data_IF_984732730547
#
_entry.id   IF_984732730547
#
_cell.length_a   1.000
_cell.length_b   1.000
_cell.length_c   1.000
_cell.angle_alpha   90.00
_cell.angle_beta   90.00
_cell.angle_gamma   90.00
#
_symmetry.space_group_name_H-M   'P 1'
#
loop_
_entity.id
_entity.type
_entity.pdbx_description
1 polymer ?
#
# COMPACT_ATOMS: atom_id res chain seq x y z
N UNK A 1 -10.11 15.17 -10.51
CA UNK A 1 -11.45 14.54 -10.05
C UNK A 1 -11.58 14.01 -8.88
N UNK A 2 -12.68 14.60 -8.03
CA UNK A 2 -12.97 14.52 -6.37
C UNK A 2 -14.46 13.31 -6.01
N UNK A 3 -14.03 12.51 -7.35
CA UNK A 3 -15.18 11.49 -7.04
C UNK A 3 -14.70 10.23 -5.86
N UNK A 4 -15.12 10.51 -4.67
CA UNK A 4 -14.23 9.64 -4.34
C UNK A 4 -15.08 8.08 -3.99
N UNK A 5 -16.59 8.03 -4.75
CA UNK A 5 -17.24 7.06 -5.09
C UNK A 5 -16.61 5.91 -6.25
N UNK A 6 -16.23 6.82 -7.44
CA UNK A 6 -15.45 6.20 -7.88
C UNK A 6 -13.90 5.49 -7.45
N UNK A 7 -13.31 6.05 -6.66
CA UNK A 7 -11.80 5.76 -6.25
C UNK A 7 -12.18 4.81 -5.22
N UNK A 8 -13.77 4.72 -4.08
CA UNK A 8 -13.88 3.72 -3.33
C UNK A 8 -14.16 2.10 -4.29
N UNK A 9 -14.52 1.93 -5.42
CA UNK A 9 -14.87 0.95 -6.19
C UNK A 9 -13.99 0.37 -6.88
N UNK A 10 -12.99 1.75 -7.40
CA UNK A 10 -12.05 1.12 -7.80
C UNK A 10 -10.81 0.57 -7.11
N UNK A 11 -10.65 0.92 -5.52
CA UNK A 11 -9.88 0.37 -4.77
C UNK A 11 -10.43 -1.08 -4.58
N UNK A 12 -12.10 -1.61 -4.23
CA UNK A 12 -12.28 -2.96 -4.50
C UNK A 12 -12.17 -3.49 -4.80
N UNK A 13 -12.51 -3.16 -6.39
CA UNK A 13 -11.90 -4.11 -7.37
C UNK A 13 -10.51 -4.57 -7.51
N UNK A 14 -9.27 -3.66 -7.12
CA UNK A 14 -7.93 -3.70 -7.03
C UNK A 14 -7.99 -4.84 -5.53
N UNK A 15 -8.33 -4.24 -4.29
CA UNK A 15 -8.11 -5.23 -3.46
C UNK A 15 -8.91 -6.66 -3.44
N UNK A 16 -9.82 -7.02 -4.20
CA UNK A 16 -9.85 -8.58 -4.57
C UNK A 16 -9.17 -9.27 -5.61
N UNK A 17 -8.68 -8.08 -6.37
CA UNK A 17 -8.32 -8.94 -7.89
C UNK A 17 -6.73 -9.22 -7.43
N UNK A 18 -6.08 -7.92 -6.66
CA UNK A 18 -4.88 -8.61 -6.86
C UNK A 18 -4.21 -7.90 -5.50
N UNK A 19 -4.61 -7.05 -4.29
CA UNK A 19 -4.03 -6.94 -3.17
C UNK A 19 -4.51 -7.69 -1.95
N UNK A 20 -5.56 -8.60 -2.10
CA UNK A 20 -6.48 -9.63 -1.03
C UNK A 20 -5.47 -10.88 -1.13
N UNK A 21 -5.27 -11.36 -2.21
CA UNK A 21 -4.13 -12.60 -2.61
C UNK A 21 -2.85 -12.22 -2.95
N UNK A 22 -2.12 -10.52 -2.64
CA UNK A 22 -0.60 -10.77 -2.15
C UNK A 22 -0.60 -10.56 -0.84
N UNK A 23 -1.66 -9.96 0.07
CA UNK A 23 -1.57 -10.09 0.99
C UNK A 23 -1.75 -11.24 1.82
N UNK A 24 -2.30 -12.42 1.17
CA UNK A 24 -2.21 -13.92 2.10
C UNK A 24 -1.20 -15.23 1.53
N UNK A 25 -0.94 -14.72 0.49
CA UNK A 25 0.29 -15.55 -0.20
C UNK A 25 1.53 -14.80 -0.21
N UNK A 26 2.38 -13.44 0.34
CA UNK A 26 3.21 -13.62 0.41
C UNK A 26 3.91 -14.08 1.74
N UNK A 27 2.88 -14.16 2.50
CA UNK A 27 2.78 -14.87 4.50
C UNK A 27 2.31 -15.96 4.69
N UNK A 28 2.36 -16.89 3.17
CA UNK A 28 1.91 -18.39 3.50
C UNK A 28 3.50 -19.32 4.06
N UNK A 29 3.53 -20.55 4.49
CA UNK A 29 4.10 -21.02 4.64
C UNK A 29 4.35 -22.14 3.74
N UNK A 30 4.07 -21.97 2.59
CA UNK A 30 4.68 -22.09 1.07
C UNK A 30 5.72 -21.39 0.94
N UNK A 31 6.88 -21.26 0.80
CA UNK A 31 8.07 -20.93 0.24
C UNK A 31 8.09 -20.60 -1.02
N UNK A 32 7.45 -21.44 -2.38
CA UNK A 32 7.18 -21.26 -3.30
C UNK A 32 5.93 -20.26 -4.40
N UNK A 33 5.25 -20.91 -3.34
CA UNK A 33 3.99 -19.54 -3.17
C UNK A 33 4.33 -18.09 -3.10
N UNK A 34 4.71 -18.20 -1.72
CA UNK A 34 5.44 -16.93 -1.43
C UNK A 34 6.02 -16.03 -2.19
N UNK A 35 7.04 -16.40 -2.54
CA UNK A 35 8.15 -15.98 -3.69
C UNK A 35 7.50 -15.57 -5.17
N UNK A 36 6.58 -16.27 -5.14
CA UNK A 36 5.96 -16.32 -6.46
C UNK A 36 4.89 -14.37 -6.14
N UNK A 37 4.21 -15.10 -5.18
CA UNK A 37 3.26 -13.56 -5.01
C UNK A 37 3.79 -12.11 -4.78
N UNK A 38 5.50 -12.72 -3.85
CA UNK A 38 6.13 -11.83 -3.36
C UNK A 38 6.93 -10.66 -5.57
N UNK A 39 7.08 -11.41 -6.30
CA UNK A 39 7.23 -11.51 -7.31
C UNK A 39 6.31 -10.21 -7.57
N UNK A 40 4.83 -11.04 -7.72
CA UNK A 40 3.47 -10.52 -8.62
C UNK A 40 3.65 -9.09 -8.00
N UNK A 41 3.63 -8.97 -6.48
CA UNK A 41 3.41 -7.89 -5.82
C UNK A 41 4.21 -7.00 -6.18
N UNK A 42 5.74 -7.02 -6.26
CA UNK A 42 7.09 -6.05 -6.84
C UNK A 42 6.75 -5.77 -8.41
N UNK A 43 5.51 -6.52 -9.51
CA UNK A 43 5.38 -5.98 -10.17
C UNK A 43 4.54 -4.89 -10.58
N UNK A 44 3.26 -5.67 -9.71
CA UNK A 44 2.02 -4.37 -9.75
C UNK A 44 2.16 -3.50 -8.93
N UNK A 45 3.36 -3.28 -8.40
CA UNK A 45 3.61 -1.59 -7.70
C UNK A 45 5.08 -0.96 -8.93
N UNK A 46 5.41 -1.67 -9.74
CA UNK A 46 6.78 -1.07 -10.28
C UNK A 46 8.01 -0.87 -9.25
N UNK A 47 8.09 -1.89 -7.99
CA UNK A 47 9.06 -1.48 -7.20
C UNK A 47 10.30 -2.76 -7.76
N UNK A 48 9.92 -3.61 -8.79
CA UNK A 48 11.17 -4.38 -8.81
C UNK A 48 12.44 -4.09 -9.49
N UNK A 49 12.22 -2.97 -10.25
CA UNK A 49 13.68 -1.86 -10.61
C UNK A 49 14.55 -1.20 -9.22
N UNK A 50 13.90 -1.89 -7.95
CA UNK A 50 14.62 -1.11 -7.12
C UNK A 50 15.72 -2.86 -6.74
N UNK A 51 15.94 -3.55 -7.14
CA UNK A 51 16.16 -5.81 -6.91
C UNK A 51 16.83 -5.67 -7.70
N UNK A 52 18.52 -5.31 -8.20
CA UNK A 52 18.98 -5.64 -8.68
C UNK A 52 19.35 -7.50 -9.08
N UNK A 53 19.07 -7.48 -10.07
CA UNK A 53 19.18 -9.35 -10.13
C UNK A 53 20.41 -9.58 -9.74
N UNK A 54 20.18 -10.63 -8.80
CA UNK A 54 21.56 -11.41 -8.02
C UNK A 54 21.30 -12.82 -8.66
N UNK A 55 22.54 -13.59 -9.15
CA UNK A 55 22.15 -14.75 -9.77
C UNK A 55 22.61 -15.90 -9.14
N UNK A 56 22.80 -15.70 -7.26
CA UNK A 56 23.38 -16.23 -6.67
C UNK A 56 22.22 -16.91 -5.96
N UNK A 57 21.13 -16.44 -5.85
CA UNK A 57 19.67 -16.55 -5.09
C UNK A 57 18.44 -16.62 -6.27
N UNK A 58 17.24 -16.84 -5.64
CA UNK A 58 16.05 -16.55 -6.38
C UNK A 58 15.68 -15.20 -6.81
N UNK A 59 15.47 -14.74 -7.49
CA UNK A 59 15.31 -13.04 -8.30
C UNK A 59 14.33 -12.64 -6.70
N UNK A 60 14.75 -11.94 -6.12
CA UNK A 60 13.77 -11.28 -4.73
C UNK A 60 13.94 -12.20 -3.60
N UNK A 61 14.81 -13.54 -3.04
CA UNK A 61 14.91 -14.03 -2.21
C UNK A 61 14.98 -13.21 -0.95
N UNK A 62 16.21 -12.69 -1.37
CA UNK A 62 16.70 -12.18 0.37
C UNK A 62 15.76 -11.01 0.56
N UNK A 63 14.77 -10.25 -0.53
CA UNK A 63 14.04 -9.20 -0.80
C UNK A 63 13.05 -9.71 0.77
N UNK A 64 12.31 -10.91 -0.02
CA UNK A 64 11.28 -11.58 0.89
C UNK A 64 11.40 -11.89 1.99
N UNK A 65 12.81 -12.41 2.11
CA UNK A 65 13.34 -12.48 3.99
C UNK A 65 13.75 -11.63 4.72
N UNK A 66 14.09 -10.57 4.17
CA UNK A 66 14.18 -9.18 5.11
C UNK A 66 12.38 -8.84 5.21
N UNK A 67 11.55 -8.65 5.13
CA UNK A 67 10.50 -8.46 4.95
C UNK A 67 9.42 -9.12 5.86
N UNK A 68 9.58 -10.80 5.61
CA UNK A 68 9.45 -11.79 6.61
C UNK A 68 9.88 -11.58 7.93
N UNK A 69 11.06 -11.45 8.27
CA UNK A 69 12.07 -10.79 9.31
C UNK A 69 11.67 -9.77 10.48
N UNK A 70 10.71 -8.63 9.68
CA UNK A 70 9.79 -8.39 10.45
C UNK A 70 8.84 -7.94 11.05
N UNK A 71 8.69 -8.92 11.92
CA UNK A 71 7.86 -9.86 12.53
C UNK A 71 7.42 -8.74 13.89
N UNK A 72 6.24 -8.42 14.01
CA UNK A 72 5.99 -7.90 15.11
C UNK A 72 4.27 -6.40 14.63
N UNK A 73 4.11 -6.24 15.49
CA UNK A 73 2.99 -5.36 15.62
C UNK A 73 3.37 -4.09 15.25
N UNK A 74 2.66 -3.48 14.20
CA UNK A 74 3.51 -2.12 13.54
C UNK A 74 2.40 -1.23 14.70
N UNK A 75 2.54 -0.35 15.12
CA UNK A 75 2.07 0.80 15.61
C UNK A 75 2.30 2.61 15.06
N UNK A 76 1.47 3.09 15.57
CA UNK A 76 1.67 4.72 15.47
C UNK A 76 3.33 5.21 15.73
N UNK A 77 3.93 4.97 16.72
CA UNK A 77 5.37 5.17 17.33
C UNK A 77 6.13 4.48 16.50
N UNK A 78 6.35 3.50 16.02
CA UNK A 78 7.27 1.91 15.58
C UNK A 78 7.02 2.36 13.98
N UNK A 79 6.51 2.38 13.47
CA UNK A 79 6.28 2.53 11.78
C UNK A 79 6.94 3.39 10.66
N UNK A 80 7.18 4.51 11.20
CA UNK A 80 8.25 5.24 10.86
C UNK A 80 9.51 4.57 10.45
N UNK A 81 10.21 3.99 12.15
CA UNK A 81 11.63 3.54 12.28
C UNK A 81 11.35 2.73 11.11
N UNK A 82 10.53 1.81 11.04
CA UNK A 82 10.44 -0.21 10.53
C UNK A 82 10.44 0.48 9.43
N UNK A 83 9.85 1.08 8.80
CA UNK A 83 10.02 1.14 7.18
C UNK A 83 10.95 2.18 6.62
N UNK A 84 11.90 2.77 7.42
CA UNK A 84 13.26 3.44 7.50
C UNK A 84 14.23 2.56 7.48
N UNK A 85 14.04 1.58 8.26
CA UNK A 85 14.85 0.21 8.45
C UNK A 85 15.17 -0.49 7.35
N UNK A 86 13.89 -1.08 7.49
CA UNK A 86 13.50 -2.37 5.73
C UNK A 86 14.18 -1.40 4.86
N UNK A 87 14.07 -0.27 4.43
CA UNK A 87 14.51 0.32 3.39
C UNK A 87 15.77 0.62 3.29
N UNK A 88 16.23 0.77 4.58
CA UNK A 88 17.94 0.77 4.69
C UNK A 88 18.65 -0.13 4.15
N UNK A 89 17.74 -1.44 4.77
CA UNK A 89 18.21 -2.89 4.53
C UNK A 89 18.38 -3.68 3.02
N UNK A 90 17.41 -2.93 2.00
CA UNK A 90 17.15 -2.71 0.74
C UNK A 90 18.20 -1.94 0.11
N UNK A 91 18.38 -1.06 0.52
CA UNK A 91 19.33 0.20 0.10
C UNK A 91 20.79 -0.38 0.17
N UNK A 92 21.60 -1.16 1.26
CA UNK A 92 22.44 -1.72 1.64
C UNK A 92 22.63 -3.27 0.52
N UNK A 93 21.57 -3.77 0.44
CA UNK A 93 21.63 -4.87 -0.67
C UNK A 93 21.86 -4.64 -1.90
N UNK A 94 21.15 -3.74 -2.06
CA UNK A 94 20.51 -3.56 -3.69
C UNK A 94 20.88 -1.92 -3.77
N UNK A 95 21.80 -1.18 -3.37
CA UNK A 95 22.23 0.12 -3.89
C UNK A 95 21.11 1.23 -4.39
N UNK A 96 19.76 1.14 -4.15
CA UNK A 96 18.85 1.94 -4.49
C UNK A 96 18.02 2.03 -3.14
N UNK A 97 17.62 3.99 -3.11
CA UNK A 97 16.59 4.15 -2.17
C UNK A 97 15.25 3.43 -2.34
N UNK A 98 15.14 2.94 -1.36
CA UNK A 98 13.95 1.77 -1.46
C UNK A 98 12.46 2.03 -0.38
N UNK A 99 12.55 3.01 -0.46
CA UNK A 99 11.27 3.50 1.01
C UNK A 99 9.90 3.24 0.62
N UNK A 100 9.48 3.77 -0.64
CA UNK A 100 8.59 3.00 -2.09
C UNK A 100 8.61 1.70 -1.25
N UNK A 101 9.55 0.84 -1.86
CA UNK A 101 9.16 -0.51 -1.94
C UNK A 101 8.73 -1.11 -0.29
N UNK A 102 9.93 -0.62 0.56
CA UNK A 102 9.19 -0.85 1.70
C UNK A 102 7.89 -0.65 2.54
N UNK A 103 7.12 0.76 1.94
CA UNK A 103 6.14 0.81 2.55
C UNK A 103 5.10 0.43 1.83
N UNK A 104 5.27 -0.34 0.60
CA UNK A 104 4.47 -1.19 0.40
C UNK A 104 4.02 -2.67 0.56
N UNK A 105 5.55 -3.30 0.51
CA UNK A 105 5.53 -4.73 1.25
C UNK A 105 5.05 -4.74 2.67
N UNK A 106 5.12 -3.15 3.56
CA UNK A 106 4.91 -3.37 5.00
C UNK A 106 3.67 -3.47 5.23
N UNK A 107 2.91 -2.77 3.94
CA UNK A 107 1.51 -2.15 3.91
C UNK A 107 0.89 -3.75 3.36
N UNK A 108 1.30 -4.22 2.86
CA UNK A 108 0.43 -5.85 2.27
C UNK A 108 0.44 -6.73 3.12
N UNK A 109 0.96 -6.59 4.09
CA UNK A 109 1.25 -7.59 5.98
C UNK A 109 0.36 -6.76 6.75
N UNK A 110 0.54 -5.48 7.13
CA UNK A 110 0.09 -4.99 7.83
C UNK A 110 -0.77 -3.84 7.85
N UNK A 111 -1.05 -3.33 7.24
CA UNK A 111 -2.07 -2.51 6.09
C UNK A 111 -1.60 -0.93 7.37
N UNK A 112 -3.03 -0.66 7.81
CA UNK A 112 -2.50 0.94 8.91
C UNK A 112 -1.74 -0.12 9.98
N UNK A 113 -0.81 1.10 10.50
CA UNK A 113 -0.79 2.42 10.25
C UNK A 113 0.45 2.68 9.26
N UNK A 114 0.69 1.79 8.06
CA UNK A 114 1.65 2.30 7.22
C UNK A 114 1.04 2.88 6.26
N UNK A 115 1.31 4.13 5.96
CA UNK A 115 1.10 4.59 4.63
C UNK A 115 2.03 4.62 3.40
N UNK A 116 1.62 4.30 1.82
CA UNK A 116 2.25 4.03 0.98
C UNK A 116 2.87 5.16 0.35
N UNK A 117 4.41 4.99 0.36
CA UNK A 117 5.38 5.96 0.29
C UNK A 117 5.01 5.95 -1.49
N UNK A 118 4.51 6.49 -2.10
CA UNK A 118 4.35 7.14 -3.47
C UNK A 118 4.61 8.59 -4.13
N UNK A 119 5.34 8.28 -5.25
CA UNK A 119 6.06 9.93 -6.11
C UNK A 119 4.76 10.48 -6.72
N UNK A 120 3.93 10.12 -6.95
CA UNK A 120 2.90 11.01 -7.36
C UNK A 120 2.15 11.20 -6.03
N UNK A 121 1.53 10.53 -5.18
CA UNK A 121 1.26 11.21 -4.28
C UNK A 121 1.50 12.15 -3.15
N UNK A 122 3.07 11.91 -3.20
CA UNK A 122 3.62 13.00 -3.39
C UNK A 122 3.78 14.20 -3.88
N UNK A 123 3.59 14.36 -5.36
CA UNK A 123 3.59 15.88 -6.33
C UNK A 123 2.30 16.24 -5.86
N UNK A 124 0.79 15.14 -5.90
CA UNK A 124 -0.50 15.60 -5.28
C UNK A 124 -0.20 16.70 -4.28
N UNK A 125 0.57 15.94 -2.84
CA UNK A 125 0.46 16.68 -1.82
C UNK A 125 1.36 18.08 -1.47
N UNK A 126 2.32 18.02 -2.67
CA UNK A 126 3.10 19.37 -2.34
C UNK A 126 2.35 20.38 -3.09
N UNK A 127 1.39 20.14 -4.20
CA UNK A 127 0.65 21.05 -5.01
C UNK A 127 -0.55 21.72 -4.66
N UNK A 128 -1.03 20.31 -3.21
CA UNK A 128 -2.08 21.27 -2.28
C UNK A 128 -1.78 21.59 -1.15
N UNK A 129 -0.17 22.58 -1.00
CA UNK A 129 0.44 23.51 0.09
C UNK A 129 1.07 22.17 1.23
N UNK A 130 0.85 21.08 0.99
CA UNK A 130 1.03 20.13 2.01
C UNK A 130 2.76 19.75 1.69
N UNK A 131 4.00 20.57 2.23
CA UNK A 131 5.03 20.50 2.06
C UNK A 131 5.81 18.84 2.61
N UNK A 132 5.84 18.59 1.30
CA UNK A 132 7.16 16.88 1.62
C UNK A 132 8.22 16.65 1.01
N UNK A 133 9.35 16.76 1.83
CA UNK A 133 10.41 16.77 1.36
C UNK A 133 10.86 15.19 0.65
N UNK A 134 11.83 15.42 -0.06
CA UNK A 134 12.36 14.00 -0.49
C UNK A 134 12.82 13.36 0.40
N UNK A 135 12.19 11.79 0.33
CA UNK A 135 13.18 10.92 0.56
C UNK A 135 13.27 10.99 2.22
N UNK A 136 11.62 11.80 2.81
CA UNK A 136 11.53 11.50 4.22
C UNK A 136 10.09 11.09 4.76
N UNK A 137 10.22 9.43 4.92
CA UNK A 137 8.91 8.82 4.88
C UNK A 137 7.97 9.28 6.23
N UNK A 138 8.85 10.02 7.31
CA UNK A 138 8.49 10.36 8.48
C UNK A 138 7.26 11.65 8.07
N UNK A 139 7.73 12.21 7.53
CA UNK A 139 7.24 13.60 7.30
C UNK A 139 6.08 13.54 6.05
N UNK A 140 6.65 12.52 4.81
CA UNK A 140 5.46 12.70 4.18
C UNK A 140 4.14 11.54 4.99
N UNK A 141 4.50 10.68 5.63
CA UNK A 141 3.33 10.43 6.57
C UNK A 141 2.46 11.19 7.11
N UNK A 142 3.05 12.17 7.64
CA UNK A 142 2.20 13.37 8.73
C UNK A 142 1.64 14.18 7.69
N UNK A 143 2.19 14.80 6.50
CA UNK A 143 1.62 15.50 5.64
C UNK A 143 0.43 14.83 5.31
N UNK A 144 0.65 13.45 4.70
CA UNK A 144 -0.59 12.60 4.20
C UNK A 144 -1.88 12.21 5.27
N UNK A 145 -1.67 12.17 6.15
CA UNK A 145 -2.54 11.91 7.36
C UNK A 145 -3.01 13.01 7.83
N UNK A 146 -2.14 14.56 7.22
CA UNK A 146 -3.17 15.72 7.75
C UNK A 146 -3.80 15.78 6.39
N UNK A 147 -3.44 15.44 5.12
CA UNK A 147 -4.06 15.34 3.98
C UNK A 147 -5.68 14.33 4.33
N UNK A 148 -5.29 13.87 4.54
CA UNK A 148 -6.44 12.43 4.71
C UNK A 148 -7.42 12.50 5.78
N UNK A 149 -6.79 13.74 7.06
CA UNK A 149 -8.35 13.91 8.28
C UNK A 149 -9.28 15.05 6.98
N UNK A 150 -8.40 16.00 6.36
CA UNK A 150 -9.34 16.87 5.52
C UNK A 150 -10.55 16.11 4.69
N UNK A 151 -10.33 15.17 4.10
CA UNK A 151 -11.00 14.07 2.89
C UNK A 151 -11.93 13.54 3.08
N UNK A 152 -11.71 13.33 5.06
CA UNK A 152 -12.01 11.37 5.84
C UNK A 152 -13.69 11.46 5.62
N UNK A 153 -14.15 12.55 5.63
CA UNK A 153 -15.76 12.21 5.56
C UNK A 153 -16.49 12.14 4.54
N UNK A 154 -15.80 12.44 3.16
CA UNK A 154 -15.83 12.03 1.60
C UNK A 154 -15.68 10.96 1.63
N UNK A 155 -14.64 10.19 2.29
CA UNK A 155 -13.89 8.85 1.98
C UNK A 155 -15.29 8.06 2.66
N UNK A 156 -15.42 8.22 3.92
CA UNK A 156 -16.49 7.64 5.02
C UNK A 156 -17.76 7.82 4.02
N UNK A 157 -18.07 8.70 3.32
CA UNK A 157 -19.33 8.36 2.49
C UNK A 157 -19.38 7.69 1.46
N UNK A 158 -18.46 7.68 0.85
CA UNK A 158 -18.14 6.83 -0.51
C UNK A 158 -18.28 5.33 -0.09
N UNK A 159 -17.08 5.18 0.20
CA UNK A 159 -17.24 3.15 1.09
C UNK A 159 -18.37 3.23 1.81
N UNK A 160 -19.05 3.71 2.93
CA UNK A 160 -20.19 3.40 3.06
C UNK A 160 -21.37 3.03 1.79
N UNK A 161 -21.54 3.77 1.21
CA UNK A 161 -22.18 3.56 -0.18
C UNK A 161 -21.81 2.22 -1.12
N UNK A 162 -20.65 1.66 -1.10
CA UNK A 162 -20.54 0.32 -1.86
C UNK A 162 -21.04 -0.66 -1.50
N UNK A 163 -22.16 -0.83 -0.52
CA UNK A 163 -22.66 -1.79 -0.23
C UNK A 163 -23.59 -2.05 -0.88
N UNK A 164 -24.07 -0.73 -1.58
CA UNK A 164 -25.32 -0.69 -2.86
C UNK A 164 -25.30 -0.56 -4.12
N UNK A 165 -24.26 -1.13 -4.69
CA UNK A 165 -23.23 -1.64 -5.80
C UNK A 165 -22.16 -2.60 -5.70
N UNK A 166 -22.37 -3.42 -5.03
CA UNK A 166 -21.71 -4.64 -4.36
C UNK A 166 -21.81 -4.67 -5.96
N UNK A 167 -22.74 -5.56 -6.34
CA UNK A 167 -23.54 -6.76 -7.92
C UNK A 167 -22.98 -6.12 -8.89
N UNK A 168 -22.41 -5.12 -8.82
CA UNK A 168 -21.46 -4.30 -10.19
C UNK A 168 -19.73 -4.24 -9.97
N UNK A 169 -19.09 -5.23 -8.60
CA UNK A 169 -18.04 -4.94 -8.24
C UNK A 169 -17.19 -6.27 -8.64
N UNK A 170 -16.14 -6.61 -8.26
CA UNK A 170 -15.33 -7.59 -8.62
C UNK A 170 -15.34 -8.65 -7.04
N UNK A 171 -16.69 -7.94 -5.96
CA UNK A 171 -16.62 -8.41 -4.70
C UNK A 171 -18.28 -9.13 -4.47
N UNK A 172 -18.52 -9.50 -5.83
CA UNK A 172 -20.20 -9.78 -6.17
C UNK A 172 -20.31 -11.34 -5.30
N UNK A 173 -19.04 -12.36 -5.46
CA UNK A 173 -19.41 -13.52 -5.69
C UNK A 173 -19.34 -13.58 -3.31
N UNK A 174 -18.73 -12.04 -2.90
CA UNK A 174 -18.03 -12.57 -1.60
C UNK A 174 -19.19 -12.18 -0.35
N UNK A 175 -18.48 -12.80 0.62
CA UNK A 175 -19.98 -12.77 1.95
C UNK A 175 -19.82 -11.47 2.28
N UNK A 176 -21.18 -11.00 2.16
CA UNK A 176 -21.44 -9.24 2.69
C UNK A 176 -20.89 -8.61 3.59
N UNK A 177 -21.16 -10.08 5.01
CA UNK A 177 -20.68 -9.06 6.55
C UNK A 177 -18.78 -9.07 6.18
N UNK A 178 -18.25 -9.97 5.62
CA UNK A 178 -17.11 -9.90 5.46
C UNK A 178 -16.74 -8.48 4.30
N UNK A 179 -16.92 -8.58 3.53
CA UNK A 179 -17.18 -6.78 2.69
C UNK A 179 -17.16 -5.67 3.48
N UNK A 180 -18.34 -5.77 3.86
CA UNK A 180 -18.79 -4.79 4.97
C UNK A 180 -17.88 -4.11 5.79
N UNK A 181 -16.91 -5.05 6.15
CA UNK A 181 -16.09 -5.99 7.34
C UNK A 181 -14.67 -4.45 6.87
N UNK A 182 -14.52 -5.03 5.44
CA UNK A 182 -13.23 -4.32 4.96
C UNK A 182 -13.21 -3.50 4.25
N UNK A 183 -14.51 -2.88 4.24
CA UNK A 183 -15.07 -1.29 3.34
C UNK A 183 -14.51 -0.23 4.42
N UNK A 184 -15.41 -0.89 5.36
CA UNK A 184 -16.01 0.42 6.64
C UNK A 184 -14.24 0.59 7.41
N UNK A 185 -13.13 -0.57 7.25
CA UNK A 185 -12.02 -0.13 7.85
C UNK A 185 -11.03 0.87 7.50
N UNK A 186 -10.21 1.08 8.38
CA UNK A 186 -9.27 2.01 8.08
C UNK A 186 -8.64 1.81 7.15
N UNK A 187 -7.42 0.77 6.93
CA UNK A 187 -6.53 0.84 6.31
C UNK A 187 -7.11 0.91 4.59
N UNK A 188 -8.50 0.43 4.47
CA UNK A 188 -9.31 0.96 3.51
C UNK A 188 -9.66 2.03 2.71
N UNK A 189 -10.12 2.69 3.57
CA UNK A 189 -10.52 4.08 3.34
C UNK A 189 -9.21 4.46 2.95
N UNK A 190 -8.33 4.95 3.98
CA UNK A 190 -6.87 5.12 3.61
C UNK A 190 -6.08 4.82 2.40
N UNK A 191 -6.76 3.56 1.34
CA UNK A 191 -6.41 3.03 0.23
C UNK A 191 -7.07 3.79 -0.67
N UNK A 192 -7.92 3.94 -0.68
CA UNK A 192 -9.23 5.14 -1.30
C UNK A 192 -8.81 6.05 -1.52
N UNK A 193 -8.20 6.96 -0.46
CA UNK A 193 -7.49 7.84 -0.37
C UNK A 193 -5.97 7.99 -1.19
N UNK A 194 -5.50 6.82 -1.41
CA UNK A 194 -4.41 6.79 -2.00
C UNK A 194 -4.21 6.62 -3.73
N UNK A 195 -5.58 6.29 -4.03
CA UNK A 195 -5.97 6.10 -5.17
C UNK A 195 -6.85 7.74 -6.00
N UNK A 196 -7.37 8.14 -4.95
CA UNK A 196 -7.38 9.62 -5.42
C UNK A 196 -6.45 10.41 -5.84
N UNK A 197 -5.43 10.38 -4.77
CA UNK A 197 -4.36 11.07 -5.02
C UNK A 197 -3.27 11.13 -5.72
N UNK A 198 -3.43 9.07 -6.49
CA UNK A 198 -2.51 9.12 -7.46
C UNK A 198 -3.38 9.08 -8.89
N UNK A 199 -4.26 9.51 -8.84
CA UNK A 199 -5.07 9.92 -9.91
C UNK A 199 -4.90 11.02 -10.18
N UNK A 200 -5.24 12.34 -9.43
CA UNK A 200 -5.30 14.12 -9.12
C UNK A 200 -3.69 14.46 -9.42
N UNK A 201 -2.80 13.87 -8.83
CA UNK A 201 -1.26 13.92 -9.37
C UNK A 201 -0.97 14.46 -10.67
N UNK A 202 -1.42 15.84 -11.45
CA UNK A 202 -0.99 16.13 -12.47
C UNK A 202 0.52 14.53 -13.23
N UNK A 203 0.12 14.43 -14.46
CA UNK A 203 1.06 13.91 -15.00
C UNK A 203 2.64 14.59 -15.38
#
# INVERSE_FOLDING_TARGET
MENFKYFALMYLNDWQFWDKPFSERIFSNDNKDSLDAFHHAAKYYKVTRNFRIDASESRLQAALDLVRAKRGALTEKNVCQTVDRLASEFESRYGKNAISAASKFLWLRHKSPVVIFDSRARKWLNKNGYKVPANDYTRYRQQWLCAFVDHRAEIDHACSGLMNVLDYSMAHDEDQQEVSGVVSSLWFQERVFDKFLWFNADN
#
